data_IF_891513001003
#
_entry.id   IF_891513001003
#
_cell.length_a   1.000
_cell.length_b   1.000
_cell.length_c   1.000
_cell.angle_alpha   90.00
_cell.angle_beta   90.00
_cell.angle_gamma   90.00
#
_symmetry.space_group_name_H-M   'P 1'
#
loop_
_entity.id
_entity.type
_entity.pdbx_description
1 polymer ?
#
# COMPACT_ATOMS: atom_id res chain seq x y z
N UNK A 1 -12.88 4.32 -24.58
CA UNK A 1 -11.69 5.01 -23.99
C UNK A 1 -10.83 3.84 -23.50
N UNK A 2 -9.80 3.37 -24.12
CA UNK A 2 -9.20 2.13 -22.97
C UNK A 2 -7.57 2.63 -22.67
N UNK A 3 -7.58 2.48 -21.54
CA UNK A 3 -6.18 2.92 -20.90
C UNK A 3 -5.70 1.70 -20.95
N UNK A 4 -4.89 1.76 -21.94
CA UNK A 4 -4.01 1.09 -22.13
C UNK A 4 -2.75 1.39 -21.40
N UNK A 5 -3.01 1.72 -19.64
CA UNK A 5 -1.94 1.99 -18.83
C UNK A 5 -1.08 0.32 -18.77
N UNK A 6 0.21 0.07 -18.53
CA UNK A 6 0.59 -1.32 -18.73
C UNK A 6 0.67 -1.68 -16.91
N UNK A 7 -0.44 -3.06 -16.96
CA UNK A 7 -0.92 -3.47 -15.39
C UNK A 7 0.36 -3.77 -14.94
N UNK A 8 0.86 -3.37 -13.71
CA UNK A 8 2.30 -3.53 -13.02
C UNK A 8 1.80 -4.49 -12.19
N UNK A 9 2.91 -5.64 -12.70
CA UNK A 9 3.01 -7.32 -11.97
C UNK A 9 3.98 -7.13 -10.66
N UNK A 10 3.53 -7.02 -9.29
CA UNK A 10 4.08 -7.15 -8.56
C UNK A 10 4.13 -9.46 -8.08
N UNK A 11 5.74 -9.56 -8.27
CA UNK A 11 5.22 -10.97 -7.95
C UNK A 11 5.58 -11.04 -5.77
N UNK A 12 5.08 -11.21 -5.14
CA UNK A 12 5.49 -11.41 -3.92
C UNK A 12 6.31 -12.34 -3.49
N UNK A 13 7.84 -11.97 -3.12
CA UNK A 13 8.77 -12.81 -2.52
C UNK A 13 8.74 -13.21 -0.88
N UNK A 14 9.19 -14.41 -0.97
CA UNK A 14 9.46 -14.80 0.46
C UNK A 14 10.41 -14.22 1.30
N UNK A 15 10.07 -13.51 2.36
CA UNK A 15 11.16 -12.93 2.91
C UNK A 15 11.55 -13.13 3.99
N UNK A 16 12.73 -12.90 4.48
CA UNK A 16 13.41 -12.65 5.85
C UNK A 16 12.90 -12.56 6.84
N UNK A 17 13.28 -13.64 8.18
CA UNK A 17 12.45 -12.72 9.38
C UNK A 17 12.77 -11.58 9.64
N UNK A 18 12.30 -10.55 10.26
CA UNK A 18 11.96 -8.95 10.71
C UNK A 18 11.63 -9.23 11.89
N UNK A 19 12.03 -7.98 12.49
CA UNK A 19 11.39 -7.26 13.59
C UNK A 19 10.18 -6.16 13.21
N UNK A 20 8.81 -6.20 13.41
CA UNK A 20 8.08 -5.78 12.56
C UNK A 20 8.23 -4.13 13.27
N UNK A 21 8.89 -3.99 14.59
CA UNK A 21 8.91 -2.69 15.43
C UNK A 21 10.00 -1.97 14.87
N UNK A 22 10.28 -2.53 14.13
CA UNK A 22 11.91 -1.53 13.76
C UNK A 22 12.09 -1.51 12.20
N UNK A 23 11.19 -0.17 12.28
CA UNK A 23 11.26 0.08 10.28
C UNK A 23 12.72 -0.02 9.49
N UNK A 24 13.69 0.01 10.06
CA UNK A 24 15.14 -0.16 9.77
C UNK A 24 14.94 -2.03 9.31
N UNK A 25 14.79 -2.64 9.97
CA UNK A 25 14.68 -4.28 9.77
C UNK A 25 13.84 -4.53 8.72
N UNK A 26 12.21 -4.13 8.34
CA UNK A 26 10.99 -3.96 7.93
C UNK A 26 11.97 -3.62 6.30
N UNK A 27 12.38 -2.70 5.90
CA UNK A 27 12.80 -2.08 4.99
C UNK A 27 13.99 -2.99 4.76
N UNK A 28 14.31 -3.47 5.24
CA UNK A 28 16.17 -4.24 4.73
C UNK A 28 15.50 -5.85 4.09
N UNK A 29 14.72 -6.18 5.14
CA UNK A 29 13.91 -7.34 4.62
C UNK A 29 12.67 -7.26 3.26
N UNK A 30 12.53 -6.49 2.76
CA UNK A 30 11.92 -5.93 1.44
C UNK A 30 12.62 -5.07 0.56
N UNK A 31 13.94 -5.17 0.65
CA UNK A 31 14.55 -4.56 -0.22
C UNK A 31 15.15 -5.52 -1.53
N UNK A 32 14.66 -6.70 -1.22
CA UNK A 32 14.81 -7.48 -2.45
C UNK A 32 13.72 -7.87 -3.67
N UNK A 33 12.28 -6.97 -2.57
CA UNK A 33 11.00 -7.18 -3.39
C UNK A 33 10.51 -5.99 -4.35
N UNK A 34 9.91 -6.05 -5.25
CA UNK A 34 9.77 -5.40 -6.56
C UNK A 34 9.34 -3.88 -6.04
N UNK A 35 9.72 -2.84 -6.37
CA UNK A 35 8.61 -1.52 -5.87
C UNK A 35 7.84 -1.41 -6.86
N UNK A 36 6.58 -0.77 -6.82
CA UNK A 36 5.33 -0.58 -7.69
C UNK A 36 5.46 0.96 -7.09
N UNK A 37 5.75 2.10 -7.50
CA UNK A 37 5.20 3.24 -7.79
C UNK A 37 3.75 3.44 -7.50
N UNK A 38 3.37 4.24 -6.62
CA UNK A 38 1.50 4.98 -6.72
C UNK A 38 1.57 5.53 -7.96
N UNK A 39 0.15 5.58 -8.31
CA UNK A 39 0.03 6.56 -9.92
C UNK A 39 -1.71 6.99 -10.07
N UNK A 40 -1.36 8.15 -10.17
CA UNK A 40 -2.62 8.78 -10.86
C UNK A 40 -3.37 8.02 -12.18
N UNK A 41 -3.39 6.88 -12.36
CA UNK A 41 -3.64 5.60 -13.53
C UNK A 41 -4.84 6.60 -14.47
N UNK A 42 -5.81 7.49 -13.95
CA UNK A 42 -7.04 7.66 -14.23
C UNK A 42 -6.10 8.98 -15.55
N UNK A 43 -5.75 9.44 -14.76
CA UNK A 43 -5.32 10.88 -15.15
C UNK A 43 -3.87 10.91 -16.50
N UNK A 44 -3.52 11.26 -17.60
CA UNK A 44 -2.85 11.30 -18.56
C UNK A 44 -1.80 11.65 -18.37
N UNK A 45 -1.69 12.96 -17.47
CA UNK A 45 -0.47 13.84 -16.59
C UNK A 45 -0.80 13.87 -14.80
N UNK A 46 -0.01 13.38 -14.42
CA UNK A 46 -0.09 13.69 -12.74
C UNK A 46 -0.64 15.05 -12.73
N UNK A 47 -0.89 15.56 -11.28
CA UNK A 47 -1.04 16.45 -11.27
C UNK A 47 -0.02 17.35 -10.46
N UNK A 48 0.63 18.27 -10.98
CA UNK A 48 1.83 19.31 -10.77
C UNK A 48 2.27 19.07 -9.13
N UNK A 49 1.63 18.91 -7.62
CA UNK A 49 1.98 18.40 -6.26
C UNK A 49 1.61 17.15 -6.12
N UNK A 50 1.67 16.11 -7.37
CA UNK A 50 1.68 14.47 -6.93
C UNK A 50 2.69 14.13 -6.09
N UNK A 51 2.57 13.64 -4.82
CA UNK A 51 3.34 12.88 -4.27
C UNK A 51 3.59 11.24 -4.12
N UNK A 52 4.26 10.79 -5.42
CA UNK A 52 4.02 9.56 -5.35
C UNK A 52 4.63 8.45 -4.53
N UNK A 53 4.22 7.23 -3.32
CA UNK A 53 4.75 6.58 -3.02
C UNK A 53 4.75 5.40 -3.63
N UNK A 54 5.71 4.23 -2.98
CA UNK A 54 6.21 3.22 -3.38
C UNK A 54 5.48 1.97 -2.26
N UNK A 55 4.93 0.84 -2.88
CA UNK A 55 4.86 -0.22 -2.36
C UNK A 55 5.28 -1.73 -3.22
N UNK A 56 5.71 -2.08 -1.94
CA UNK A 56 6.15 -3.85 -2.18
C UNK A 56 5.78 -4.78 -1.47
N UNK A 57 5.61 -5.82 -1.83
CA UNK A 57 4.71 -6.69 -1.63
C UNK A 57 5.70 -8.01 -1.07
N UNK A 58 5.19 -8.96 -0.27
CA UNK A 58 6.23 -10.20 0.15
C UNK A 58 5.48 -10.90 0.92
N UNK A 59 5.62 -12.47 1.13
CA UNK A 59 4.97 -12.96 2.22
C UNK A 59 6.07 -13.55 3.37
N UNK A 60 5.83 -14.66 4.43
CA UNK A 60 6.24 -15.11 5.01
C UNK A 60 5.53 -15.57 6.08
N UNK A 61 5.91 -17.37 6.24
CA UNK A 61 4.86 -18.17 6.59
C UNK A 61 2.93 -18.18 5.98
N UNK A 62 2.05 -18.08 7.01
CA UNK A 62 0.86 -17.57 6.28
C UNK A 62 0.55 -16.13 6.16
N UNK A 63 1.41 -15.62 6.10
CA UNK A 63 0.91 -13.74 6.09
C UNK A 63 1.44 -13.68 5.08
N UNK A 64 0.40 -12.52 3.78
CA UNK A 64 0.81 -11.70 2.99
C UNK A 64 1.04 -10.11 3.82
N UNK A 65 2.46 -9.33 3.24
CA UNK A 65 2.77 -8.54 3.72
C UNK A 65 2.81 -7.53 2.63
N UNK A 66 2.61 -6.19 3.07
CA UNK A 66 2.40 -5.15 2.14
C UNK A 66 3.27 -3.96 2.61
N UNK A 67 4.53 -3.72 2.37
CA UNK A 67 5.51 -2.53 2.53
C UNK A 67 4.66 -1.34 1.70
N UNK A 68 4.31 0.21 2.43
CA UNK A 68 4.42 1.20 1.85
C UNK A 68 5.05 2.13 2.57
N UNK A 69 5.64 3.41 1.28
CA UNK A 69 6.09 4.01 1.81
C UNK A 69 5.47 5.66 1.26
N UNK A 70 4.99 6.07 1.47
CA UNK A 70 3.95 7.10 1.23
C UNK A 70 4.53 8.93 1.89
N UNK A 71 4.35 9.45 0.67
CA UNK A 71 4.58 11.20 1.36
C UNK A 71 3.67 11.75 1.06
N UNK A 72 3.93 12.92 2.22
CA UNK A 72 2.62 14.16 2.19
C UNK A 72 3.12 15.37 2.72
N UNK A 73 2.82 16.32 2.07
CA UNK A 73 3.05 17.89 3.07
C UNK A 73 2.63 17.87 3.73
N UNK A 74 1.62 17.07 4.40
CA UNK A 74 0.55 17.18 5.44
C UNK A 74 0.21 15.87 5.80
N UNK A 75 0.57 15.29 6.77
CA UNK A 75 0.32 13.82 6.72
C UNK A 75 -0.53 14.41 8.41
N UNK A 76 -1.76 13.86 8.32
CA UNK A 76 -2.95 13.83 9.17
C UNK A 76 -4.08 12.81 9.57
N UNK A 77 -4.33 12.13 10.15
CA UNK A 77 -5.69 11.66 10.60
C UNK A 77 -6.33 11.86 11.49
N UNK A 78 -7.90 12.28 11.56
CA UNK A 78 -8.93 12.32 12.40
C UNK A 78 -9.42 11.07 13.18
N UNK A 79 -8.95 9.89 12.55
CA UNK A 79 -9.55 8.66 12.93
C UNK A 79 -8.87 8.52 14.63
N UNK A 80 -9.83 7.61 15.42
CA UNK A 80 -10.28 7.62 16.04
C UNK A 80 -10.21 6.15 17.24
N UNK A 81 -10.62 5.38 16.15
CA UNK A 81 -11.41 4.03 15.98
C UNK A 81 -10.77 3.33 14.90
N UNK A 82 -10.94 1.53 14.89
CA UNK A 82 -10.87 0.75 13.15
C UNK A 82 -12.66 1.36 12.87
N UNK A 83 -12.58 1.12 11.72
CA UNK A 83 -13.51 0.42 10.95
C UNK A 83 -14.13 2.04 10.79
N UNK A 84 -13.60 2.72 11.49
CA UNK A 84 -14.22 4.38 10.67
C UNK A 84 -13.95 4.32 9.27
N UNK A 85 -14.64 5.39 8.24
CA UNK A 85 -14.96 5.56 7.48
C UNK A 85 -13.42 6.68 6.42
N UNK A 86 -12.05 6.27 6.62
CA UNK A 86 -10.62 7.34 6.80
C UNK A 86 -11.16 7.61 5.92
N UNK A 87 -11.29 7.64 4.78
CA UNK A 87 -11.13 8.48 3.97
C UNK A 87 -11.90 9.91 4.16
N UNK A 88 -12.84 10.31 4.73
CA UNK A 88 -13.43 11.68 5.06
C UNK A 88 -12.87 12.02 6.43
N UNK A 89 -11.90 10.72 7.42
CA UNK A 89 -10.92 11.29 7.99
C UNK A 89 -9.77 12.28 8.19
N UNK A 90 -9.06 11.70 7.05
CA UNK A 90 -7.83 12.27 6.37
C UNK A 90 -7.16 11.52 5.87
N UNK A 91 -5.06 10.83 5.75
CA UNK A 91 -4.71 10.49 4.69
C UNK A 91 -5.33 8.71 5.48
N UNK A 92 -5.10 7.91 4.34
CA UNK A 92 -5.75 6.60 4.28
C UNK A 92 -4.82 5.92 3.08
N UNK A 93 -4.36 4.94 3.21
CA UNK A 93 -3.82 3.68 2.62
C UNK A 93 -5.10 2.43 2.57
N UNK A 94 -5.02 2.29 1.25
CA UNK A 94 -6.28 1.56 0.69
C UNK A 94 -5.82 0.36 -0.10
N UNK A 95 -6.10 -1.25 0.18
CA UNK A 95 -5.34 -2.61 -0.12
C UNK A 95 -6.44 -3.27 -0.38
N UNK A 96 -6.66 -3.52 -1.57
CA UNK A 96 -7.95 -4.40 -2.02
C UNK A 96 -7.44 -5.68 -2.22
N UNK A 97 -7.47 -6.62 -2.15
CA UNK A 97 -7.14 -8.20 -2.65
C UNK A 97 -8.25 -9.00 -2.30
N UNK A 98 -8.62 -9.61 -3.57
CA UNK A 98 -9.51 -11.07 -3.91
C UNK A 98 -8.73 -12.58 -4.15
N UNK A 99 -9.03 -12.90 -3.33
CA UNK A 99 -8.53 -14.80 -3.63
C UNK A 99 -9.10 -15.24 -5.10
N UNK A 100 -8.32 -15.67 -5.90
CA UNK A 100 -7.94 -16.08 -7.40
C UNK A 100 -9.21 -17.19 -7.55
N UNK A 101 -10.13 -18.23 -6.47
CA UNK A 101 -11.13 -18.52 -6.41
C UNK A 101 -12.55 -18.15 -6.08
N UNK A 102 -11.97 -16.69 -5.61
CA UNK A 102 -13.43 -16.24 -4.57
C UNK A 102 -14.03 -14.85 -5.40
N UNK A 103 -15.40 -14.61 -5.55
CA UNK A 103 -15.66 -13.92 -6.45
C UNK A 103 -15.65 -12.32 -5.65
N UNK A 104 -15.61 -12.42 -4.12
CA UNK A 104 -15.32 -11.29 -2.78
C UNK A 104 -13.97 -10.59 -3.09
N UNK A 105 -14.46 -10.08 -2.83
CA UNK A 105 -12.35 -8.86 -2.11
C UNK A 105 -13.10 -8.35 -0.85
N UNK A 106 -11.73 -8.15 0.07
CA UNK A 106 -11.33 -7.76 1.30
C UNK A 106 -10.50 -6.72 0.72
N UNK A 107 -11.01 -5.59 1.89
CA UNK A 107 -10.48 -4.11 1.89
C UNK A 107 -10.01 -3.90 3.24
N UNK A 108 -8.47 -3.33 3.63
CA UNK A 108 -7.93 -3.23 4.36
C UNK A 108 -7.91 -1.26 4.08
N UNK A 109 -8.05 -0.39 4.74
CA UNK A 109 -7.41 1.23 4.79
C UNK A 109 -6.54 0.88 6.87
N UNK A 110 -5.48 1.90 6.21
CA UNK A 110 -4.95 2.15 7.04
C UNK A 110 -4.46 3.52 7.20
N UNK A 111 -5.06 4.39 8.54
CA UNK A 111 -4.51 5.55 8.48
C UNK A 111 -2.74 5.50 9.01
N UNK A 112 -2.57 7.22 8.95
CA UNK A 112 -1.20 7.39 9.71
C UNK A 112 -0.96 7.09 11.05
N UNK A 113 -2.07 7.20 12.35
CA UNK A 113 -1.83 6.97 13.18
C UNK A 113 -2.91 5.28 13.45
N UNK A 114 -2.44 4.56 12.33
CA UNK A 114 -2.95 3.41 13.06
C UNK A 114 -4.06 2.82 12.52
N UNK A 115 -5.26 3.38 12.67
CA UNK A 115 -6.70 3.07 12.66
C UNK A 115 -7.42 2.40 11.57
#
# INVERSE_FOLDING_TARGET
>A
MRLTTGMVQLRARALTAFDSRDLTNVRRAFEGASACALRQAWRPEPEKRFAPGNVRVGWRDDEFLVFAELWDADIFSRATALNQRLWELGDAFEIFLKAVQREDYVEFQVSPNGG
#
